data_IF_280260507672
#
_entry.id   IF_280260507672
#
_cell.length_a   1.000
_cell.length_b   1.000
_cell.length_c   1.000
_cell.angle_alpha   90.00
_cell.angle_beta   90.00
_cell.angle_gamma   90.00
#
_symmetry.space_group_name_H-M   'P 1'
#
loop_
_entity.id
_entity.type
_entity.pdbx_description
1 polymer ?
#
# COMPACT_ATOMS: atom_id res chain seq x y z
N UNK A 1 7.04 -25.84 10.15
CA UNK A 1 7.72 -25.50 8.36
C UNK A 1 6.39 -24.64 7.99
N UNK A 2 6.37 -23.52 7.26
CA UNK A 2 5.36 -23.05 6.43
C UNK A 2 4.83 -24.04 5.07
N UNK A 3 3.72 -24.28 4.73
CA UNK A 3 3.31 -25.25 3.47
C UNK A 3 3.83 -23.97 2.67
N UNK A 4 3.61 -24.72 1.36
CA UNK A 4 3.69 -23.71 -0.17
C UNK A 4 2.60 -22.76 0.00
N UNK A 5 3.15 -21.65 -0.26
CA UNK A 5 1.90 -20.44 -0.04
C UNK A 5 1.40 -19.69 1.13
N UNK A 6 1.70 -20.47 2.17
CA UNK A 6 1.70 -19.97 3.56
C UNK A 6 2.45 -18.33 3.71
N UNK A 7 1.92 -17.43 3.40
CA UNK A 7 2.63 -16.08 3.27
C UNK A 7 1.94 -15.07 3.85
N UNK A 8 2.64 -14.00 4.86
CA UNK A 8 2.19 -13.33 5.41
C UNK A 8 1.71 -12.18 4.87
N UNK A 9 0.67 -11.01 5.13
CA UNK A 9 0.26 -9.92 4.71
C UNK A 9 0.05 -9.02 5.57
N UNK A 10 0.54 -7.92 5.25
CA UNK A 10 -0.26 -6.85 6.66
C UNK A 10 -1.39 -6.21 5.74
N UNK A 11 -2.18 -5.93 6.65
CA UNK A 11 -3.77 -5.59 6.06
C UNK A 11 -4.18 -4.40 6.82
N UNK A 12 -4.20 -3.29 5.66
CA UNK A 12 -4.80 -1.92 6.46
C UNK A 12 -5.25 -1.27 5.85
N UNK A 13 -5.94 -0.46 6.92
CA UNK A 13 -7.63 -0.19 6.46
C UNK A 13 -7.15 1.62 5.39
N UNK A 14 -7.86 1.74 4.61
CA UNK A 14 -8.60 2.91 4.18
C UNK A 14 -9.78 3.20 4.05
N UNK A 15 -10.17 3.66 5.56
CA UNK A 15 -11.44 4.19 5.53
C UNK A 15 -12.35 2.95 6.36
N UNK A 16 -13.19 2.71 5.83
CA UNK A 16 -14.20 1.22 5.85
C UNK A 16 -13.79 -0.20 5.10
N UNK A 17 -12.93 0.28 4.34
CA UNK A 17 -12.13 -1.06 3.29
C UNK A 17 -10.56 -1.31 3.52
N UNK A 18 -10.26 -2.85 3.44
CA UNK A 18 -8.82 -2.92 4.10
C UNK A 18 -8.44 -3.29 3.06
N UNK A 19 -7.09 -3.42 2.78
CA UNK A 19 -6.14 -4.22 1.86
C UNK A 19 -4.95 -4.56 2.09
N UNK A 20 -4.09 -5.17 1.60
CA UNK A 20 -3.57 -5.76 1.46
C UNK A 20 -1.64 -5.49 0.85
N UNK A 21 -0.97 -5.92 1.75
CA UNK A 21 0.38 -5.90 1.03
C UNK A 21 1.44 -7.36 2.16
N UNK A 22 2.14 -7.64 0.47
CA UNK A 22 3.21 -8.60 1.04
C UNK A 22 3.79 -8.11 2.17
N UNK A 23 3.90 -9.01 3.55
CA UNK A 23 4.76 -8.26 4.57
C UNK A 23 5.75 -8.34 4.39
N UNK A 24 6.36 -9.12 3.11
CA UNK A 24 8.08 -8.98 2.89
C UNK A 24 8.59 -7.90 2.67
N UNK A 25 7.69 -6.71 1.89
CA UNK A 25 7.47 -6.08 1.35
C UNK A 25 7.25 -4.59 2.47
N UNK A 26 7.06 -4.61 3.37
CA UNK A 26 6.89 -3.59 4.54
C UNK A 26 7.93 -3.42 5.27
N UNK A 27 8.68 -2.34 5.45
CA UNK A 27 10.07 -1.97 6.50
C UNK A 27 9.52 -1.99 7.62
N UNK A 28 8.38 -0.75 7.79
CA UNK A 28 8.38 -0.29 9.03
C UNK A 28 6.59 0.87 8.53
N UNK A 29 6.53 1.28 9.84
CA UNK A 29 5.15 2.02 10.07
C UNK A 29 5.30 3.35 10.07
N UNK A 30 5.18 4.29 9.63
CA UNK A 30 5.77 5.66 9.87
C UNK A 30 4.68 6.75 10.15
N UNK A 31 5.12 7.44 11.42
CA UNK A 31 3.99 9.06 11.79
C UNK A 31 3.71 9.59 10.49
N UNK A 32 2.76 10.70 10.27
CA UNK A 32 2.82 11.77 9.52
C UNK A 32 3.57 12.90 10.13
N UNK A 33 3.94 12.82 11.39
CA UNK A 33 4.54 14.43 11.47
C UNK A 33 5.98 14.80 10.93
N UNK A 34 6.87 13.74 9.65
CA UNK A 34 7.93 14.26 8.99
C UNK A 34 7.23 14.24 7.70
N UNK A 35 6.10 14.19 7.44
CA UNK A 35 5.74 14.60 6.22
C UNK A 35 5.72 16.30 5.61
N UNK A 36 6.46 16.47 4.13
CA UNK A 36 6.03 17.60 3.71
C UNK A 36 5.58 17.29 2.17
N UNK A 37 4.77 18.09 2.06
CA UNK A 37 4.49 18.27 0.76
C UNK A 37 4.74 19.43 -0.08
N UNK A 38 4.51 18.88 -1.39
CA UNK A 38 5.50 19.31 -2.47
C UNK A 38 3.92 20.84 -3.35
N UNK A 39 4.07 21.58 -3.74
CA UNK A 39 3.53 22.85 -4.21
C UNK A 39 3.23 22.06 -5.83
N UNK A 40 4.33 21.59 -6.51
CA UNK A 40 3.83 20.39 -7.35
C UNK A 40 3.92 18.89 -7.52
N UNK A 41 3.36 18.57 -7.87
CA UNK A 41 3.49 17.10 -7.37
C UNK A 41 2.32 16.47 -8.29
N UNK A 42 2.41 15.08 -8.75
CA UNK A 42 2.05 14.03 -9.52
C UNK A 42 0.61 13.81 -8.99
N UNK A 43 -0.26 13.20 -9.52
CA UNK A 43 -1.84 12.76 -8.82
C UNK A 43 -1.58 12.06 -7.76
N UNK A 44 -0.49 10.58 -7.44
CA UNK A 44 -0.32 10.23 -6.43
C UNK A 44 0.79 10.36 -5.58
N UNK A 45 1.98 11.40 -5.89
CA UNK A 45 3.03 11.84 -5.34
C UNK A 45 2.16 12.86 -4.27
N UNK A 46 2.19 13.22 -3.33
CA UNK A 46 2.10 14.03 -2.59
C UNK A 46 2.97 14.51 -1.68
N UNK A 47 3.89 14.56 -1.08
CA UNK A 47 4.88 14.62 -0.46
C UNK A 47 5.97 13.78 0.07
N UNK A 48 6.88 13.35 0.97
CA UNK A 48 8.21 12.96 1.34
C UNK A 48 7.92 12.78 2.80
N UNK A 49 8.55 11.70 2.76
CA UNK A 49 8.39 11.46 4.81
C UNK A 49 9.43 11.74 5.06
N UNK A 50 10.90 11.97 5.77
CA UNK A 50 12.22 12.10 6.40
C UNK A 50 12.16 10.87 7.42
N UNK A 51 13.26 9.91 6.43
CA UNK A 51 12.97 8.47 7.60
C UNK A 51 14.44 8.11 7.78
N UNK A 52 15.19 8.09 8.85
CA UNK A 52 16.83 7.65 9.13
C UNK A 52 17.35 8.51 8.06
N UNK A 53 17.28 9.72 8.22
CA UNK A 53 18.59 10.81 6.98
C UNK A 53 17.81 10.18 5.50
N UNK A 54 16.32 9.64 5.19
CA UNK A 54 16.38 9.31 3.68
C UNK A 54 14.81 9.87 3.28
N UNK A 55 15.09 10.51 1.89
CA UNK A 55 13.42 11.17 1.91
C UNK A 55 12.67 9.73 1.32
N UNK A 56 11.79 9.92 1.79
CA UNK A 56 10.69 8.55 1.41
C UNK A 56 9.79 9.16 0.70
N UNK A 57 9.50 9.02 -0.55
CA UNK A 57 8.02 9.71 -1.37
C UNK A 57 6.79 9.05 -1.40
N UNK A 58 5.61 9.82 -0.97
CA UNK A 58 5.02 9.04 -0.44
C UNK A 58 3.66 9.37 -1.46
N UNK A 59 3.29 8.19 -1.67
CA UNK A 59 2.40 8.15 -2.73
C UNK A 59 0.83 7.60 -1.88
N UNK A 60 -0.18 8.38 -2.60
CA UNK A 60 -1.32 8.40 -1.81
C UNK A 60 -2.39 7.56 -2.50
N UNK A 61 -1.94 6.53 -2.43
CA UNK A 61 -2.46 5.18 -3.72
C UNK A 61 -4.24 5.23 -2.57
N UNK A 62 -4.56 5.46 -1.41
CA UNK A 62 -5.85 5.71 -1.32
C UNK A 62 -7.30 6.56 -2.45
N UNK A 63 -5.83 7.73 -3.03
CA UNK A 63 -7.00 8.27 -4.06
C UNK A 63 -7.43 7.50 -4.99
N UNK A 64 -6.63 6.28 -5.49
CA UNK A 64 -6.89 4.68 -6.13
C UNK A 64 -8.08 3.98 -5.52
N UNK A 65 -7.98 4.13 -4.38
CA UNK A 65 -8.34 2.91 -4.27
C UNK A 65 -9.30 2.89 -3.66
N UNK A 66 -9.89 4.02 -3.04
CA UNK A 66 -10.80 4.08 -2.31
C UNK A 66 -11.72 5.70 -2.89
N UNK A 67 -10.87 6.51 -3.53
CA UNK A 67 -11.15 7.94 -3.97
C UNK A 67 -10.77 9.17 -3.04
N UNK A 68 -11.24 10.39 -3.48
CA UNK A 68 -10.88 11.83 -2.57
C UNK A 68 -11.69 11.36 -1.61
N UNK A 69 -12.53 10.55 -1.00
CA UNK A 69 -12.96 10.59 -0.17
C UNK A 69 -12.91 10.22 1.62
N UNK A 70 -11.49 9.55 1.03
CA UNK A 70 -10.77 8.97 2.28
C UNK A 70 -10.66 9.53 3.12
N UNK A 71 -10.32 9.03 4.38
CA UNK A 71 -10.07 9.78 5.79
C UNK A 71 -8.96 10.07 5.91
N UNK A 72 -8.53 10.68 6.81
CA UNK A 72 -7.52 11.77 7.15
C UNK A 72 -6.31 10.62 7.57
N UNK A 73 -5.02 10.29 6.93
CA UNK A 73 -3.71 9.10 7.09
C UNK A 73 -3.11 9.32 8.66
N UNK A 74 -3.23 8.20 9.19
CA UNK A 74 -3.28 8.17 10.32
C UNK A 74 -1.39 7.63 10.66
N UNK A 75 -1.10 6.86 9.28
CA UNK A 75 0.07 6.32 9.63
C UNK A 75 0.20 6.19 7.95
N UNK A 76 1.78 5.90 8.01
CA UNK A 76 2.40 5.93 6.47
C UNK A 76 3.04 4.20 6.48
N UNK A 77 2.88 3.11 6.03
CA UNK A 77 3.47 2.00 5.58
C UNK A 77 4.49 2.22 4.54
N UNK A 78 5.77 1.82 5.09
CA UNK A 78 7.07 2.24 4.29
C UNK A 78 7.24 0.61 3.71
N UNK A 79 7.40 0.91 2.44
CA UNK A 79 7.59 -0.83 1.36
C UNK A 79 8.58 -0.67 0.46
N UNK A 80 9.04 -1.45 0.47
CA UNK A 80 10.00 -1.67 -0.96
C UNK A 80 8.90 -1.91 -2.24
N UNK A 81 9.56 -0.72 -2.82
CA UNK A 81 8.84 -1.02 -4.75
C UNK A 81 9.81 -0.98 -5.58
N UNK A 82 10.39 -1.25 -6.68
CA UNK A 82 10.52 -1.71 -7.35
C UNK A 82 10.18 -0.47 -8.76
N UNK A 83 10.43 0.88 -8.95
CA UNK A 83 10.15 1.24 -9.83
C UNK A 83 11.08 1.56 -10.66
N UNK A 84 11.09 1.70 -12.10
CA UNK A 84 12.00 2.55 -13.41
C UNK A 84 13.34 1.20 -12.98
N UNK A 85 13.17 0.07 -12.81
CA UNK A 85 13.88 -0.94 -12.56
C UNK A 85 14.95 -0.72 -11.13
N UNK A 86 14.30 0.12 -10.27
CA UNK A 86 15.19 0.35 -9.30
C UNK A 86 14.25 -0.08 -7.93
N UNK A 87 15.01 -0.36 -6.73
CA UNK A 87 14.18 -0.69 -5.60
C UNK A 87 14.22 0.22 -4.49
N UNK A 88 13.08 1.44 -4.40
CA UNK A 88 13.71 2.08 -3.47
C UNK A 88 12.23 2.05 -2.24
N UNK A 89 11.98 2.73 -1.42
CA UNK A 89 11.24 2.92 -0.50
C UNK A 89 10.19 3.95 -0.96
N UNK A 90 8.60 3.49 -0.72
CA UNK A 90 7.70 4.10 -1.15
C UNK A 90 6.75 4.35 0.07
N UNK A 91 6.32 5.51 0.47
CA UNK A 91 5.22 5.47 1.91
C UNK A 91 3.80 5.38 1.15
N UNK A 92 2.68 4.68 1.70
CA UNK A 92 1.92 4.49 1.43
C UNK A 92 0.37 4.75 2.59
N UNK A 93 -0.36 5.58 2.06
CA UNK A 93 -1.29 5.75 3.83
C UNK A 93 -1.96 4.81 4.14
N UNK A 94 -1.87 4.78 5.59
CA UNK A 94 -3.06 4.25 6.30
C UNK A 94 -4.04 5.04 7.13
N UNK A 95 -5.16 4.30 7.43
CA UNK A 95 -6.16 5.49 8.07
C UNK A 95 -6.28 4.93 9.33
N UNK A 96 -5.90 3.54 9.95
CA UNK A 96 -5.62 2.97 11.48
C UNK A 96 -4.97 1.89 11.32
N UNK A 97 -5.37 1.40 12.35
CA UNK A 97 -4.25 -0.33 13.09
C UNK A 97 -3.77 -1.03 11.78
N UNK A 98 -2.65 -1.44 11.17
CA UNK A 98 -2.19 -2.25 10.76
C UNK A 98 -2.60 -3.75 11.25
N UNK A 99 -2.48 -4.87 10.95
CA UNK A 99 -2.47 -5.95 11.52
C UNK A 99 -1.89 -7.10 10.24
N UNK A 100 -1.23 -8.30 10.53
CA UNK A 100 -0.49 -9.24 10.42
C UNK A 100 -1.62 -10.42 9.94
N UNK A 101 -1.74 -11.10 8.60
CA UNK A 101 -2.70 -12.16 8.18
C UNK A 101 -1.72 -13.04 7.80
N UNK A 102 -1.92 -14.38 7.69
CA UNK A 102 -1.55 -15.58 6.90
C UNK A 102 -2.52 -16.19 5.97
N UNK A 103 -3.66 -15.67 5.93
CA UNK A 103 -5.43 -16.02 5.60
C UNK A 103 -4.87 -16.64 4.18
N UNK A 104 -5.55 -17.24 3.98
CA UNK A 104 -5.40 -18.32 2.14
C UNK A 104 -5.35 -16.95 0.97
N UNK A 105 -4.70 -17.75 0.19
CA UNK A 105 -5.03 -16.41 -1.06
C UNK A 105 -6.05 -17.07 -1.78
N UNK A 106 -6.69 -16.23 -2.48
CA UNK A 106 -7.84 -16.80 -3.58
C UNK A 106 -7.61 -15.72 -4.82
N UNK A 107 -7.82 -17.16 -6.03
CA UNK A 107 -8.14 -16.52 -7.37
C UNK A 107 -8.68 -15.21 -7.12
N UNK A 108 -8.25 -14.16 -8.35
CA UNK A 108 -8.73 -13.06 -9.04
C UNK A 108 -10.46 -13.88 -9.15
N UNK A 109 -11.79 -12.98 -9.59
CA UNK A 109 -12.48 -12.91 -10.01
C UNK A 109 -12.94 -12.77 -11.87
N UNK A 110 -11.57 -11.97 -11.90
CA UNK A 110 -11.45 -11.27 -13.15
C UNK A 110 -12.28 -9.95 -13.54
N UNK A 111 -12.90 -9.55 -12.35
CA UNK A 111 -12.99 -7.85 -12.40
C UNK A 111 -12.62 -7.08 -11.70
N UNK A 112 -11.48 -7.18 -11.28
CA UNK A 112 -10.73 -6.53 -10.34
C UNK A 112 -9.49 -5.60 -11.20
N UNK A 113 -9.00 -4.76 -10.97
CA UNK A 113 -8.12 -3.47 -11.78
C UNK A 113 -7.16 -4.11 -11.69
N UNK A 114 -6.31 -3.96 -12.74
CA UNK A 114 -4.88 -4.36 -12.80
C UNK A 114 -4.10 -4.60 -11.75
N UNK A 115 -3.99 -3.38 -10.64
CA UNK A 115 -3.25 -3.24 -9.54
C UNK A 115 -3.20 -4.57 -8.43
N UNK A 116 -4.35 -5.06 -8.51
CA UNK A 116 -4.66 -5.82 -6.73
C UNK A 116 -4.17 -7.47 -8.24
N UNK A 117 -3.46 -8.14 -7.19
CA UNK A 117 -2.59 -9.24 -7.42
C UNK A 117 -3.25 -10.75 -7.23
N UNK A 118 -4.68 -10.42 -6.16
CA UNK A 118 -4.94 -11.60 -5.39
C UNK A 118 -5.39 -11.14 -4.56
N UNK A 119 -6.77 -12.11 -4.04
CA UNK A 119 -7.53 -11.76 -2.80
C UNK A 119 -6.87 -12.65 -1.68
N UNK A 120 -7.33 -12.17 -0.33
CA UNK A 120 -7.40 -13.24 0.80
C UNK A 120 -8.26 -13.43 1.69
N UNK A 121 -9.08 -14.45 1.78
CA UNK A 121 -10.05 -14.99 2.63
C UNK A 121 -10.15 -14.73 4.02
N UNK A 122 -10.35 -14.05 4.59
CA UNK A 122 -10.39 -13.38 6.00
C UNK A 122 -12.02 -13.80 6.89
N UNK A 123 -11.70 -13.70 7.81
CA UNK A 123 -13.49 -14.13 8.79
C UNK A 123 -14.55 -12.73 7.77
N UNK A 124 -14.21 -12.23 7.87
CA UNK A 124 -15.08 -11.07 7.70
C UNK A 124 -15.77 -11.02 5.88
N UNK A 125 -14.90 -11.87 5.29
CA UNK A 125 -14.74 -11.74 3.52
C UNK A 125 -13.24 -12.08 2.73
N UNK A 126 -13.26 -10.65 1.78
CA UNK A 126 -11.89 -10.65 1.44
C UNK A 126 -11.69 -9.53 1.15
N UNK A 127 -10.17 -9.54 1.03
CA UNK A 127 -9.26 -8.45 0.77
C UNK A 127 -8.66 -8.61 0.33
N UNK A 128 -8.24 -7.34 -0.93
CA UNK A 128 -7.14 -7.11 -1.99
C UNK A 128 -6.07 -7.10 -2.27
N UNK A 129 -5.03 -7.73 -2.45
CA UNK A 129 -3.65 -7.64 -2.50
C UNK A 129 -3.21 -6.90 -3.84
N UNK A 130 -2.63 -5.15 -2.56
CA UNK A 130 -2.16 -4.62 -3.87
C UNK A 130 -0.72 -4.64 -4.67
N UNK A 131 -0.63 -4.69 -6.10
CA UNK A 131 0.60 -4.62 -6.36
C UNK A 131 0.64 -3.04 -6.56
N UNK A 132 1.55 -2.67 -5.62
CA UNK A 132 2.38 -1.34 -5.54
C UNK A 132 2.99 -0.58 -6.80
N UNK A 133 3.85 -1.78 -7.15
CA UNK A 133 4.10 -1.44 -8.68
C UNK A 133 3.73 -1.38 -9.76
N UNK A 134 2.68 -2.28 -10.28
CA UNK A 134 1.90 -1.68 -10.86
C UNK A 134 0.43 -0.77 -10.93
N UNK A 135 0.29 -0.38 -9.33
CA UNK A 135 -0.65 0.96 -9.30
C UNK A 135 0.19 1.97 -9.63
N UNK A 136 1.32 1.95 -9.19
CA UNK A 136 2.17 3.48 -8.97
C UNK A 136 2.36 3.61 -10.30
N UNK A 137 2.21 2.31 -11.39
CA UNK A 137 2.89 2.57 -12.77
C UNK A 137 1.73 3.34 -14.19
N UNK A 138 0.83 2.80 -13.31
CA UNK A 138 -0.34 2.42 -14.30
C UNK A 138 -1.03 4.04 -14.37
N UNK A 139 -0.92 4.64 -12.60
CA UNK A 139 -1.48 5.87 -12.34
C UNK A 139 -0.82 7.37 -12.44
N UNK A 140 1.09 6.83 -13.03
CA UNK A 140 1.71 7.73 -12.31
C UNK A 140 1.58 8.68 -14.18
N UNK A 141 1.74 9.95 -14.16
CA UNK A 141 2.29 10.65 -15.39
C UNK A 141 3.29 10.48 -16.02
N UNK A 142 3.63 9.95 -17.27
CA UNK A 142 4.84 9.82 -18.04
C UNK A 142 5.69 11.08 -17.88
#
# INVERSE_FOLDING_TARGET
MMANGDKAYVLFPLGEKRFALPAETVTELARPDTLQTFPHRTPLMTGVLLRRGKIVPVCDVAQVLVGPAAPPRRFYLIANCKLASRQDLTAVPDTGECELSSAPRTPLTGNEPPYISGLLAIDSGTVEIVDLEKLISTEAPE
#
